data_IF_289361858793
#
_entry.id   IF_289361858793
#
_cell.length_a   1.000
_cell.length_b   1.000
_cell.length_c   1.000
_cell.angle_alpha   90.00
_cell.angle_beta   90.00
_cell.angle_gamma   90.00
#
_symmetry.space_group_name_H-M   'P 1'
#
loop_
_entity.id
_entity.type
_entity.pdbx_description
1 polymer ?
#
# COMPACT_ATOMS: atom_id res chain seq x y z
N UNK A 1 -10.71 -17.19 4.22
CA UNK A 1 -11.24 -16.60 5.64
C UNK A 1 -11.43 -14.74 5.64
N UNK A 2 -9.93 -14.46 5.20
CA UNK A 2 -9.57 -12.67 5.77
C UNK A 2 -11.05 -12.15 4.95
N UNK A 3 -11.50 -12.35 3.91
CA UNK A 3 -12.45 -11.10 3.45
C UNK A 3 -13.87 -12.06 4.29
N UNK A 4 -13.99 -12.85 4.76
CA UNK A 4 -14.93 -13.15 5.09
C UNK A 4 -15.16 -12.73 6.59
N UNK A 5 -14.24 -12.55 7.83
CA UNK A 5 -13.81 -11.46 8.48
C UNK A 5 -14.07 -9.92 8.38
N UNK A 6 -13.36 -9.54 7.08
CA UNK A 6 -13.45 -8.17 7.23
C UNK A 6 -15.08 -7.77 6.45
N UNK A 7 -15.40 -8.45 5.79
CA UNK A 7 -17.19 -8.43 5.30
C UNK A 7 -17.74 -8.73 6.40
N UNK A 8 -17.85 -9.70 7.46
CA UNK A 8 -18.46 -9.35 9.37
C UNK A 8 -18.37 -8.00 9.52
N UNK A 9 -17.03 -7.63 9.64
CA UNK A 9 -16.58 -6.50 10.54
C UNK A 9 -17.00 -5.42 9.58
N UNK A 10 -17.46 -5.21 8.65
CA UNK A 10 -18.40 -4.17 7.83
C UNK A 10 -19.75 -4.69 8.10
N UNK A 11 -20.33 -5.55 8.27
CA UNK A 11 -21.75 -5.53 8.26
C UNK A 11 -22.25 -5.78 9.83
N UNK A 12 -21.30 -5.62 10.88
CA UNK A 12 -21.50 -5.48 12.24
C UNK A 12 -20.92 -4.55 13.09
N UNK A 13 -19.98 -3.89 12.43
CA UNK A 13 -19.36 -2.66 13.40
C UNK A 13 -19.78 -1.56 12.34
N UNK A 14 -20.36 -0.83 12.94
CA UNK A 14 -21.30 0.67 12.31
C UNK A 14 -20.08 1.98 13.06
N UNK A 15 -18.89 2.08 11.85
CA UNK A 15 -18.43 3.19 12.08
C UNK A 15 -18.67 4.43 11.88
N UNK A 16 -18.83 5.59 12.47
CA UNK A 16 -19.22 6.88 11.87
C UNK A 16 -17.98 7.52 11.12
N UNK A 17 -18.31 8.64 10.22
CA UNK A 17 -17.53 9.21 9.42
C UNK A 17 -17.46 10.37 10.04
N UNK A 18 -16.59 11.03 10.62
CA UNK A 18 -16.22 11.98 11.74
C UNK A 18 -15.20 12.39 12.20
N UNK A 19 -15.08 13.80 12.43
CA UNK A 19 -13.35 14.40 12.51
C UNK A 19 -12.78 14.66 10.77
N UNK A 20 -11.26 14.28 11.08
CA UNK A 20 -10.78 14.43 9.90
C UNK A 20 -11.23 13.25 8.46
N UNK A 21 -12.07 12.14 8.93
CA UNK A 21 -11.98 11.00 8.07
C UNK A 21 -13.42 11.62 7.11
N UNK A 22 -14.47 12.68 7.64
CA UNK A 22 -15.88 13.10 7.21
C UNK A 22 -15.08 14.10 6.51
N UNK A 23 -14.23 15.17 6.37
CA UNK A 23 -13.58 16.28 5.54
C UNK A 23 -12.64 15.45 4.36
N UNK A 24 -12.56 14.09 4.66
CA UNK A 24 -11.77 13.52 3.21
C UNK A 24 -12.66 12.75 2.73
N UNK A 25 -13.45 12.62 4.03
CA UNK A 25 -14.46 12.03 2.63
C UNK A 25 -15.58 13.05 1.71
N UNK A 26 -15.84 14.01 2.30
CA UNK A 26 -16.32 15.21 1.63
C UNK A 26 -15.63 16.05 0.41
N UNK A 27 -14.41 16.23 0.58
CA UNK A 27 -13.62 16.53 -0.14
C UNK A 27 -13.17 15.01 -1.48
N UNK A 28 -13.08 13.85 -0.97
CA UNK A 28 -13.36 12.71 -2.34
C UNK A 28 -14.37 12.95 -3.05
N UNK A 29 -15.50 13.42 -2.46
CA UNK A 29 -16.93 13.29 -3.23
C UNK A 29 -16.84 14.65 -4.40
N UNK A 30 -16.20 15.73 -3.67
CA UNK A 30 -15.79 17.05 -4.81
C UNK A 30 -14.62 16.38 -5.44
N UNK A 31 -13.61 15.77 -5.22
CA UNK A 31 -12.91 15.41 -6.63
C UNK A 31 -13.81 14.76 -7.29
N UNK A 32 -14.66 14.32 -6.92
CA UNK A 32 -15.25 12.55 -7.95
C UNK A 32 -16.19 13.67 -8.79
N UNK A 33 -16.85 14.77 -8.36
CA UNK A 33 -17.45 15.46 -9.61
C UNK A 33 -16.54 16.60 -10.27
N UNK A 34 -15.07 16.54 -9.78
CA UNK A 34 -13.87 17.69 -11.30
C UNK A 34 -14.23 18.95 -10.29
N UNK A 35 -14.39 19.01 -8.67
CA UNK A 35 -14.40 20.05 -7.97
C UNK A 35 -12.88 19.85 -7.05
N UNK A 36 -12.15 20.74 -7.26
CA UNK A 36 -11.08 20.69 -6.22
C UNK A 36 -10.74 21.59 -5.36
N UNK A 37 -11.62 22.54 -5.41
CA UNK A 37 -11.86 23.47 -3.99
C UNK A 37 -11.58 23.23 -2.94
N UNK A 38 -11.84 21.85 -2.23
CA UNK A 38 -11.20 21.24 -1.30
C UNK A 38 -9.47 21.62 -0.46
N UNK A 39 -8.68 22.06 -1.78
CA UNK A 39 -7.28 21.95 -1.50
C UNK A 39 -7.28 23.55 -0.80
N UNK A 40 -7.98 24.41 -1.06
CA UNK A 40 -7.67 26.08 -0.76
C UNK A 40 -8.60 26.21 1.17
N UNK A 41 -9.18 24.89 1.40
CA UNK A 41 -8.93 24.59 2.70
C UNK A 41 -7.97 24.79 3.80
N UNK A 42 -8.31 25.14 4.95
CA UNK A 42 -7.19 25.63 5.69
C UNK A 42 -6.67 23.45 6.19
N UNK A 43 -7.76 22.88 6.31
CA UNK A 43 -7.26 21.55 6.72
C UNK A 43 -6.09 20.94 5.64
N UNK A 44 -6.90 21.12 4.38
CA UNK A 44 -5.26 20.65 3.26
C UNK A 44 -4.63 21.43 2.81
N UNK A 45 -4.22 22.62 2.91
CA UNK A 45 -3.26 23.30 3.24
C UNK A 45 -2.27 23.19 4.05
N UNK A 46 -2.75 22.90 5.56
CA UNK A 46 -1.71 22.28 6.63
C UNK A 46 -1.26 21.18 6.42
N UNK A 47 -2.33 20.25 5.91
CA UNK A 47 -2.35 18.45 5.72
C UNK A 47 -2.16 18.33 4.27
N UNK A 48 -1.12 18.48 3.58
CA UNK A 48 -0.99 18.33 1.87
C UNK A 48 -0.79 16.83 1.48
N UNK A 49 -0.33 16.27 2.51
CA UNK A 49 -0.44 14.78 1.86
C UNK A 49 -1.72 13.76 2.68
N UNK A 50 -2.68 14.25 3.08
CA UNK A 50 -4.01 13.72 2.91
C UNK A 50 -4.73 13.78 1.48
N UNK A 51 -4.39 14.63 0.89
CA UNK A 51 -5.04 14.60 -0.70
C UNK A 51 -4.94 13.30 -1.49
N UNK A 52 -3.58 12.21 -1.16
CA UNK A 52 -3.52 11.16 -1.73
C UNK A 52 -4.77 10.32 -1.30
N UNK A 53 -4.97 10.15 -0.30
CA UNK A 53 -6.30 9.35 0.34
C UNK A 53 -7.03 10.21 -0.91
N UNK A 54 -7.97 11.39 -0.55
CA UNK A 54 -8.65 11.79 -1.25
C UNK A 54 -8.84 11.47 -2.78
N UNK A 55 -8.03 11.20 -3.66
CA UNK A 55 -7.73 11.08 -5.11
C UNK A 55 -7.82 9.78 -5.24
N UNK A 56 -7.50 8.57 -3.70
CA UNK A 56 -8.11 7.34 -3.87
C UNK A 56 -9.37 7.40 -3.79
N UNK A 57 -10.00 7.83 -2.71
CA UNK A 57 -11.41 7.63 -2.51
C UNK A 57 -12.51 8.15 -3.45
N UNK A 58 -11.22 9.15 -4.12
CA UNK A 58 -12.42 10.04 -5.03
C UNK A 58 -12.92 9.62 -6.65
N UNK A 59 -11.46 8.47 -6.85
CA UNK A 59 -11.52 7.94 -8.13
C UNK A 59 -12.60 6.78 -8.20
N UNK A 60 -12.76 6.06 -7.27
CA UNK A 60 -13.67 4.81 -6.74
C UNK A 60 -15.19 5.40 -6.52
N UNK A 61 -15.16 6.80 -5.84
CA UNK A 61 -16.61 7.83 -5.87
C UNK A 61 -17.04 7.64 -7.07
N UNK A 62 -16.38 7.60 -8.27
CA UNK A 62 -16.73 8.10 -9.66
C UNK A 62 -17.18 6.95 -10.01
N UNK A 63 -16.89 5.81 -10.04
CA UNK A 63 -17.72 4.51 -9.74
C UNK A 63 -19.18 4.38 -9.14
N UNK A 64 -18.91 4.65 -8.13
CA UNK A 64 -20.14 4.28 -7.15
C UNK A 64 -20.04 5.47 -5.77
N UNK A 65 -20.97 6.13 -5.76
CA UNK A 65 -21.00 7.51 -4.62
C UNK A 65 -21.50 6.57 -2.90
N UNK A 66 -21.36 5.88 -2.76
CA UNK A 66 -21.52 5.47 -1.24
C UNK A 66 -20.24 4.94 -0.78
N UNK A 67 -20.32 5.65 0.95
CA UNK A 67 -19.16 4.97 2.04
C UNK A 67 -19.35 3.66 1.95
N UNK A 68 -20.43 2.97 1.66
CA UNK A 68 -20.17 1.71 1.73
C UNK A 68 -19.47 0.88 0.79
N UNK A 69 -19.12 1.61 -0.64
CA UNK A 69 -18.67 0.79 -1.54
C UNK A 69 -17.04 0.78 -1.04
N UNK A 70 -17.30 2.00 -0.76
CA UNK A 70 -15.35 2.02 -0.23
C UNK A 70 -15.08 1.01 0.90
N UNK A 71 -16.01 0.84 1.98
CA UNK A 71 -15.69 -0.19 2.84
C UNK A 71 -15.39 -1.48 2.07
N UNK A 72 -15.66 -1.90 1.13
CA UNK A 72 -16.23 -3.06 0.26
C UNK A 72 -14.54 -3.49 0.00
N UNK A 73 -14.43 -1.86 -0.59
CA UNK A 73 -13.03 -2.04 -1.60
C UNK A 73 -12.26 -1.97 -0.22
N UNK A 74 -12.09 -1.55 1.06
CA UNK A 74 -11.16 -1.79 1.72
C UNK A 74 -11.05 -2.98 2.48
N UNK A 75 -12.04 -4.08 2.11
CA UNK A 75 -12.07 -5.24 2.67
C UNK A 75 -11.97 -6.37 1.51
N UNK A 76 -11.42 -5.82 0.01
CA UNK A 76 -10.69 -6.43 -0.63
C UNK A 76 -9.30 -6.42 -1.13
N UNK A 77 -8.98 -5.25 -0.77
CA UNK A 77 -7.27 -4.75 -0.46
C UNK A 77 -6.95 -5.22 0.30
N UNK A 78 -7.41 -5.04 2.15
CA UNK A 78 -7.23 -6.10 3.10
C UNK A 78 -7.13 -7.42 2.53
N UNK A 79 -7.55 -7.88 1.88
CA UNK A 79 -7.51 -9.55 1.36
C UNK A 79 -6.80 -9.96 1.17
N UNK A 80 -6.46 -8.98 -0.24
CA UNK A 80 -5.19 -8.65 -0.75
C UNK A 80 -3.65 -8.91 0.29
N UNK A 81 -4.15 -7.91 1.06
CA UNK A 81 -2.74 -7.91 1.83
C UNK A 81 -2.42 -8.90 2.56
N UNK A 82 -3.19 -10.03 2.17
CA UNK A 82 -3.07 -11.08 3.87
C UNK A 82 -2.72 -12.16 2.31
N UNK A 83 -3.10 -11.86 1.10
CA UNK A 83 -1.97 -12.55 -0.26
C UNK A 83 -1.32 -12.58 0.03
N UNK A 84 -0.40 -11.78 -0.49
CA UNK A 84 0.72 -10.88 0.08
C UNK A 84 1.38 -11.24 1.28
N UNK A 85 1.23 -11.35 2.16
CA UNK A 85 1.65 -12.07 3.58
C UNK A 85 2.04 -13.40 3.20
N UNK A 86 0.69 -14.18 2.64
CA UNK A 86 0.95 -15.67 2.76
C UNK A 86 1.81 -15.75 1.31
N UNK A 87 2.12 -15.15 0.24
CA UNK A 87 3.19 -15.29 -0.61
C UNK A 87 4.51 -15.34 -0.38
N UNK A 88 4.64 -14.37 0.37
CA UNK A 88 6.17 -13.82 1.39
C UNK A 88 6.80 -14.78 1.66
N UNK A 89 5.83 -15.08 2.88
CA UNK A 89 5.95 -16.39 4.20
C UNK A 89 6.29 -17.44 2.96
N UNK A 90 5.20 -18.17 1.99
CA UNK A 90 5.88 -19.32 1.37
C UNK A 90 7.00 -19.28 0.51
N UNK A 91 7.49 -18.21 0.36
CA UNK A 91 9.16 -17.80 -0.29
C UNK A 91 9.98 -18.21 0.67
N UNK A 92 10.16 -18.05 1.91
CA UNK A 92 10.94 -18.13 3.07
C UNK A 92 11.14 -19.03 3.94
N UNK A 93 9.73 -19.59 4.16
CA UNK A 93 9.24 -20.41 5.27
C UNK A 93 8.34 -21.87 4.75
N UNK A 94 8.24 -22.48 4.61
CA UNK A 94 7.54 -23.79 5.04
C UNK A 94 6.36 -23.42 4.42
N UNK A 95 5.16 -24.14 3.89
CA UNK A 95 3.73 -24.49 3.65
C UNK A 95 3.18 -24.26 4.60
N UNK A 96 3.47 -24.75 6.34
CA UNK A 96 3.02 -24.80 7.01
C UNK A 96 2.75 -23.35 8.16
N UNK A 97 4.06 -22.83 7.85
CA UNK A 97 4.31 -21.56 8.50
C UNK A 97 3.66 -20.37 7.72
N UNK A 98 3.40 -20.30 6.42
CA UNK A 98 3.03 -19.71 5.52
C UNK A 98 1.56 -19.43 5.86
N UNK A 99 1.14 -20.30 5.75
CA UNK A 99 -0.50 -20.66 5.94
C UNK A 99 -0.81 -20.03 7.59
N UNK A 100 -0.26 -20.19 8.56
CA UNK A 100 -0.04 -19.53 10.33
C UNK A 100 -0.10 -18.18 10.10
N UNK A 101 1.13 -17.60 9.59
CA UNK A 101 1.27 -16.39 9.07
C UNK A 101 -0.01 -15.65 8.49
N UNK A 102 -0.55 -16.34 7.18
CA UNK A 102 -1.99 -16.28 6.57
C UNK A 102 -3.44 -15.54 7.97
N UNK A 103 -2.95 -16.65 8.37
CA UNK A 103 -4.34 -17.10 9.53
C UNK A 103 -4.19 -16.11 10.55
N UNK A 104 -2.88 -15.77 11.13
CA UNK A 104 -2.80 -14.62 12.11
C UNK A 104 -3.21 -13.09 11.87
N UNK A 105 -2.70 -13.17 10.01
CA UNK A 105 -2.96 -11.66 9.75
C UNK A 105 -4.47 -11.37 9.52
N UNK A 106 -5.07 -12.83 9.17
CA UNK A 106 -6.72 -12.70 8.84
C UNK A 106 -7.49 -12.44 10.78
N UNK A 107 -6.73 -13.01 11.73
CA UNK A 107 -7.35 -12.69 12.95
C UNK A 107 -7.19 -11.60 13.47
N UNK A 108 -6.34 -10.92 12.94
CA UNK A 108 -5.59 -9.55 13.42
C UNK A 108 -6.55 -8.52 13.55
N UNK A 109 -7.05 -8.18 14.86
CA UNK A 109 -8.00 -7.05 15.28
C UNK A 109 -8.29 -5.79 14.12
N UNK A 110 -6.62 -5.43 14.27
CA UNK A 110 -6.20 -3.56 13.50
C UNK A 110 -6.80 -3.93 12.39
N UNK A 111 -6.26 -4.65 11.19
CA UNK A 111 -6.73 -4.66 9.72
C UNK A 111 -8.56 -4.20 10.19
N UNK A 112 -9.13 -5.95 10.48
CA UNK A 112 -10.35 -6.31 10.46
C UNK A 112 -11.24 -4.87 11.19
N UNK A 113 -10.53 -3.66 11.91
CA UNK A 113 -11.66 -2.92 12.66
C UNK A 113 -10.90 -1.49 11.18
N UNK A 114 -10.01 -2.06 10.68
CA UNK A 114 -9.91 -0.33 10.14
C UNK A 114 -10.47 -0.50 8.66
N UNK A 115 -10.74 -1.79 7.87
CA UNK A 115 -11.71 -1.64 6.68
C UNK A 115 -13.32 -1.18 6.87
N UNK A 116 -13.41 -0.69 8.14
CA UNK A 116 -14.82 0.34 8.22
C UNK A 116 -14.31 1.48 8.45
N UNK A 117 -13.10 1.91 8.39
CA UNK A 117 -12.98 3.27 9.14
C UNK A 117 -12.20 3.47 7.27
N UNK A 118 -12.94 4.69 6.94
CA UNK A 118 -12.54 5.44 5.79
C UNK A 118 -10.55 5.80 5.57
N UNK A 119 -9.80 5.37 5.76
CA UNK A 119 -8.32 6.17 6.21
C UNK A 119 -7.55 5.55 5.24
N UNK A 120 -6.54 5.94 5.25
CA UNK A 120 -5.41 5.26 4.51
C UNK A 120 -4.68 4.41 4.92
N UNK A 121 -4.58 3.62 5.90
CA UNK A 121 -3.99 2.82 6.34
C UNK A 121 -3.93 1.23 5.34
N UNK A 122 -4.66 1.13 5.39
CA UNK A 122 -5.60 0.12 4.45
C UNK A 122 -4.98 -0.62 3.18
N UNK A 123 -5.16 1.23 2.09
CA UNK A 123 -4.24 0.63 1.05
C UNK A 123 -3.16 1.12 1.01
N UNK A 124 -2.15 1.77 2.00
CA UNK A 124 -1.19 2.24 1.90
C UNK A 124 -0.35 1.01 2.21
N UNK A 125 -1.14 0.06 3.27
CA UNK A 125 -0.25 -1.14 3.51
C UNK A 125 -0.08 -2.39 2.53
N UNK A 126 -1.44 -2.13 1.61
CA UNK A 126 -1.48 -2.71 0.51
C UNK A 126 -0.11 -2.73 -0.80
N UNK A 127 -0.04 -2.06 -0.26
CA UNK A 127 0.90 -0.95 -1.74
C UNK A 127 2.47 -1.25 -1.30
N UNK A 128 2.55 -0.93 -0.03
CA UNK A 128 4.44 -1.58 0.48
C UNK A 128 4.62 -3.02 1.12
N UNK A 129 3.34 -3.71 1.26
CA UNK A 129 3.52 -5.26 1.17
C UNK A 129 3.39 -5.61 -0.48
N UNK A 130 2.97 -5.33 -1.58
CA UNK A 130 3.45 -5.47 -2.71
C UNK A 130 4.58 -4.93 -3.39
N UNK A 131 5.12 -3.91 -2.96
CA UNK A 131 6.53 -3.57 -3.39
C UNK A 131 7.44 -4.57 -2.26
N UNK A 132 7.58 -5.12 -1.14
CA UNK A 132 8.22 -6.13 -0.82
C UNK A 132 7.81 -7.73 -1.68
N UNK A 133 6.72 -7.56 -2.02
CA UNK A 133 6.62 -9.35 -2.62
C UNK A 133 7.29 -9.07 -4.04
N UNK A 134 7.29 -7.71 -4.78
CA UNK A 134 8.34 -7.78 -5.91
C UNK A 134 9.15 -7.74 -5.69
N UNK A 135 9.99 -7.10 -4.58
CA UNK A 135 11.50 -7.15 -4.34
C UNK A 135 12.08 -8.53 -3.86
N UNK A 136 10.67 -8.87 -2.76
CA UNK A 136 11.81 -10.37 -2.21
C UNK A 136 11.37 -11.58 -3.03
N UNK A 137 9.83 -11.69 -3.56
CA UNK A 137 9.38 -12.88 -3.72
C UNK A 137 10.29 -13.72 -5.25
N UNK A 138 9.97 -15.30 -4.86
CA UNK A 138 10.87 -15.78 -5.56
C UNK A 138 10.31 -16.47 -6.82
N UNK A 139 8.67 -16.39 -6.98
CA UNK A 139 7.75 -16.45 -8.05
C UNK A 139 8.30 -15.90 -9.64
N UNK A 140 9.40 -14.73 -9.77
CA UNK A 140 9.38 -13.95 -10.92
C UNK A 140 10.47 -14.75 -11.44
N UNK A 141 10.81 -15.78 -11.45
CA UNK A 141 12.08 -16.62 -12.26
C UNK A 141 12.36 -15.94 -14.05
N UNK A 142 11.04 -15.66 -14.51
CA UNK A 142 10.68 -15.21 -15.97
C UNK A 142 10.90 -13.77 -16.26
N UNK A 143 10.33 -13.20 -15.03
CA UNK A 143 10.10 -11.72 -15.40
C UNK A 143 11.33 -11.14 -15.65
N UNK A 144 11.26 -9.75 -16.39
CA UNK A 144 12.58 -8.91 -15.99
C UNK A 144 12.77 -8.10 -14.55
N UNK A 145 14.29 -8.32 -14.10
CA UNK A 145 14.07 -8.25 -12.97
C UNK A 145 14.13 -6.84 -12.48
N UNK A 146 14.62 -5.86 -13.48
CA UNK A 146 14.87 -4.40 -13.47
C UNK A 146 13.75 -4.11 -13.85
N UNK A 147 12.35 -4.56 -14.30
CA UNK A 147 11.13 -3.79 -14.49
C UNK A 147 9.99 -4.37 -13.15
N UNK A 148 10.78 -5.49 -12.14
CA UNK A 148 9.98 -5.99 -10.80
C UNK A 148 10.09 -4.47 -9.68
N UNK A 149 11.33 -4.01 -10.21
CA UNK A 149 12.07 -3.20 -9.21
C UNK A 149 11.43 -2.23 -9.65
N UNK A 150 11.20 -1.63 -10.92
CA UNK A 150 10.56 -0.29 -10.94
C UNK A 150 8.77 -0.21 -10.49
N UNK A 151 8.33 -0.90 -10.96
CA UNK A 151 7.08 -1.59 -10.50
C UNK A 151 6.64 -1.71 -8.90
N UNK A 152 7.90 -2.16 -7.78
CA UNK A 152 8.06 -2.13 -6.77
C UNK A 152 8.47 -0.21 -6.41
N UNK A 153 8.98 0.52 -7.05
CA UNK A 153 9.32 1.52 -6.92
C UNK A 153 7.91 2.43 -7.30
N UNK A 154 6.98 2.08 -8.06
CA UNK A 154 5.95 3.09 -8.43
C UNK A 154 4.88 2.18 -7.33
N UNK A 155 4.98 0.66 -6.59
CA UNK A 155 4.03 0.95 -5.95
C UNK A 155 4.48 1.43 -4.65
N UNK A 156 5.75 1.75 -4.01
CA UNK A 156 6.07 2.36 -2.94
C UNK A 156 5.52 3.46 -2.94
N UNK A 157 5.98 4.35 -4.15
CA UNK A 157 5.36 5.77 -4.73
C UNK A 157 3.76 5.89 -4.22
N UNK A 158 2.97 4.87 -4.61
CA UNK A 158 1.53 5.02 -4.22
C UNK A 158 0.81 5.04 -2.94
N UNK A 159 1.98 3.79 -1.87
CA UNK A 159 1.98 3.51 -0.50
C UNK A 159 2.50 5.33 -0.17
N UNK A 160 3.32 5.62 -0.90
CA UNK A 160 3.72 7.10 -0.06
C UNK A 160 2.96 8.39 -0.31
N UNK A 161 1.91 8.45 -1.90
CA UNK A 161 1.00 9.75 -2.02
C UNK A 161 -0.47 9.14 -0.98
N UNK A 162 -0.72 7.69 -0.61
CA UNK A 162 -1.56 7.85 0.79
C UNK A 162 -1.36 7.93 2.12
N UNK A 163 0.29 7.82 1.96
CA UNK A 163 1.12 7.75 3.77
C UNK A 163 2.52 8.23 3.50
N UNK A 164 2.75 9.48 3.88
CA UNK A 164 4.11 9.56 4.13
C UNK A 164 5.25 9.21 4.94
N UNK A 165 4.59 7.74 5.34
CA UNK A 165 5.49 7.07 6.32
C UNK A 165 6.18 6.06 5.22
N UNK A 166 5.86 5.37 4.07
CA UNK A 166 6.19 4.36 3.38
C UNK A 166 7.73 5.11 2.68
N UNK A 167 8.59 5.70 2.70
CA UNK A 167 10.39 5.86 2.48
C UNK A 167 10.25 5.27 3.78
N UNK A 168 10.42 4.93 4.97
CA UNK A 168 11.06 4.06 5.98
C UNK A 168 11.07 2.85 5.46
N UNK A 169 10.36 2.03 4.44
CA UNK A 169 10.43 0.46 3.80
C UNK A 169 12.01 0.72 3.17
N UNK A 170 12.32 1.73 2.89
CA UNK A 170 13.33 1.64 2.00
C UNK A 170 14.67 1.45 2.92
N UNK A 171 15.05 1.33 3.97
CA UNK A 171 15.92 0.92 5.50
C UNK A 171 15.94 -0.59 4.65
N UNK A 172 14.89 -1.41 5.43
CA UNK A 172 14.90 -1.91 5.58
C UNK A 172 15.29 -3.25 4.11
N UNK A 173 14.75 -2.42 2.59
CA UNK A 173 15.33 -2.98 1.97
C UNK A 173 16.23 -3.00 1.69
N UNK A 174 17.47 -1.68 1.86
CA UNK A 174 18.86 -1.43 2.00
C UNK A 174 19.59 -2.40 2.55
N UNK A 175 19.03 -2.85 3.92
CA UNK A 175 19.68 -3.86 4.81
C UNK A 175 19.31 -5.25 3.75
N UNK A 176 18.55 -5.18 3.12
CA UNK A 176 18.15 -7.01 2.74
C UNK A 176 19.23 -6.91 1.16
N UNK A 177 19.40 -5.62 0.51
CA UNK A 177 20.24 -5.78 -0.42
C UNK A 177 21.76 -5.80 0.02
N UNK A 178 22.21 -5.22 1.20
CA UNK A 178 23.42 -5.51 1.52
C UNK A 178 23.31 -6.89 1.85
N UNK A 179 22.59 -7.39 2.46
CA UNK A 179 22.99 -8.84 3.56
C UNK A 179 22.91 -9.59 2.20
N UNK A 180 22.16 -9.38 0.51
CA UNK A 180 21.94 -10.30 -0.04
C UNK A 180 23.67 -10.18 -1.25
N UNK A 181 23.98 -8.96 -0.85
CA UNK A 181 25.69 -8.74 -1.42
C UNK A 181 26.44 -9.38 -0.70
N UNK A 182 26.59 -9.18 0.78
CA UNK A 182 27.38 -9.76 1.58
C UNK A 182 27.47 -11.23 1.36
N UNK A 183 26.49 -11.74 1.54
CA UNK A 183 26.03 -13.91 0.91
C UNK A 183 26.56 -14.09 -0.40
N UNK A 184 27.00 -12.95 -1.45
CA UNK A 184 27.54 -13.30 -2.61
C UNK A 184 28.40 -12.78 -3.20
N UNK A 185 29.38 -12.27 -2.64
CA UNK A 185 30.69 -11.11 -2.49
C UNK A 185 31.24 -11.30 -4.08
N UNK A 186 30.65 -10.76 -4.92
CA UNK A 186 31.15 -10.85 -6.53
C UNK A 186 30.63 -9.55 -6.92
N UNK A 187 31.88 -8.93 -7.92
CA UNK A 187 31.50 -7.76 -8.05
C UNK A 187 30.17 -7.20 -9.53
N UNK A 188 30.10 -8.48 -10.30
CA UNK A 188 29.26 -8.70 -11.07
C UNK A 188 27.88 -8.60 -10.45
N UNK A 189 27.36 -9.71 -9.42
CA UNK A 189 26.28 -9.42 -8.80
C UNK A 189 26.24 -8.23 -7.91
N UNK A 190 26.97 -7.29 -7.05
CA UNK A 190 27.26 -6.14 -6.68
C UNK A 190 26.29 -4.76 -8.21
N UNK A 191 26.86 -4.89 -9.19
CA UNK A 191 26.64 -4.07 -10.48
C UNK A 191 25.12 -4.37 -10.46
N UNK A 192 24.96 -5.96 -10.31
CA UNK A 192 23.21 -6.17 -10.70
C UNK A 192 22.49 -5.94 -9.85
N UNK A 193 22.93 -6.01 -8.35
CA UNK A 193 21.92 -5.64 -7.43
C UNK A 193 22.05 -3.79 -7.45
N UNK A 194 22.69 -2.66 -7.47
CA UNK A 194 22.82 -1.47 -7.67
C UNK A 194 21.58 -1.06 -8.63
N UNK A 195 21.57 -1.74 -9.73
CA UNK A 195 20.83 -1.20 -11.11
C UNK A 195 19.48 -1.66 -10.90
N UNK A 196 19.36 -2.76 -9.97
CA UNK A 196 17.90 -3.27 -9.59
C UNK A 196 17.29 -1.95 -8.49
N UNK A 197 18.18 -1.96 -7.40
CA UNK A 197 17.63 -0.75 -6.45
C UNK A 197 18.06 0.50 -6.86
N UNK A 198 18.79 0.87 -8.14
CA UNK A 198 18.56 2.42 -8.62
C UNK A 198 17.30 2.31 -8.75
N UNK A 199 17.29 1.35 -9.85
CA UNK A 199 15.16 1.25 -10.45
C UNK A 199 14.22 1.66 -9.78
N UNK A 200 14.19 1.04 -8.72
CA UNK A 200 13.36 1.27 -7.41
C UNK A 200 13.39 2.59 -7.14
N UNK A 201 14.31 3.08 -6.36
CA UNK A 201 14.37 4.55 -5.65
C UNK A 201 14.64 5.08 -6.85
N UNK A 202 14.88 5.10 -8.02
CA UNK A 202 14.78 6.36 -9.35
C UNK A 202 13.50 6.18 -9.65
N UNK A 203 12.41 4.93 -9.47
CA UNK A 203 11.07 5.24 -9.98
C UNK A 203 10.32 5.65 -9.00
N UNK A 204 10.12 5.19 -7.56
CA UNK A 204 9.99 6.11 -6.10
C UNK A 204 10.00 7.28 -6.53
N UNK A 205 11.07 7.94 -6.62
CA UNK A 205 11.72 9.56 -6.29
C UNK A 205 10.95 10.23 -7.30
N UNK A 206 10.77 9.53 -9.29
CA UNK A 206 10.14 10.72 -10.19
C UNK A 206 9.14 10.65 -9.86
N UNK A 207 8.42 9.51 -9.34
CA UNK A 207 6.78 9.29 -9.23
C UNK A 207 6.24 10.07 -8.17
N UNK A 208 7.55 10.28 -6.58
CA UNK A 208 6.62 10.71 -5.65
C UNK A 208 6.75 12.17 -6.24
N UNK A 209 7.88 12.79 -6.81
CA UNK A 209 8.00 14.30 -7.13
C UNK A 209 6.53 14.99 -7.50
N UNK A 210 5.81 14.08 -8.34
CA UNK A 210 4.86 14.33 -8.94
C UNK A 210 3.36 14.62 -8.18
N UNK A 211 3.50 14.37 -6.92
CA UNK A 211 2.35 14.01 -5.82
C UNK A 211 2.42 15.87 -5.22
N UNK A 212 1.72 16.51 -5.28
CA UNK A 212 1.73 17.87 -4.60
C UNK A 212 1.47 17.81 -3.04
N UNK A 213 1.83 17.25 -2.04
CA UNK A 213 2.41 17.17 -1.02
C UNK A 213 3.15 17.48 -0.16
N UNK A 214 4.56 17.68 -1.57
CA UNK A 214 5.90 18.44 -0.64
C UNK A 214 6.15 19.39 -0.48
#
# INVERSE_FOLDING_TARGET
LSLVIHLGAVAFLTTPIESDFALQYEASRQFAQGDFSFQDTVYFQKWGYQTGLVIWQGTLLKLWDSPTFLRLVNCLVSAGTNVLVYLIARDYFEERAARLASLAYAFFLFPATLVTVLCNNIPSAFFLYLCLYLVMGKGFKRCHRVLLYALAGASLAVANALRPDAPLVLVPLLAYFVFRFLSQASWKNFLHYLKRFGALVLTFLVLSRGCPAW
#
